data_IF_813857677571
#
_entry.id   IF_813857677571
#
_cell.length_a   1.000
_cell.length_b   1.000
_cell.length_c   1.000
_cell.angle_alpha   90.00
_cell.angle_beta   90.00
_cell.angle_gamma   90.00
#
_symmetry.space_group_name_H-M   'P 1'
#
loop_
_entity.id
_entity.type
_entity.pdbx_description
1 polymer ?
#
# COMPACT_ATOMS: atom_id res chain seq x y z
N UNK A 1 -25.31 -11.59 -20.35
CA UNK A 1 -24.18 -11.48 -20.50
C UNK A 1 -23.17 -11.88 -19.39
N UNK A 2 -21.93 -12.80 -20.23
CA UNK A 2 -21.11 -13.37 -19.47
C UNK A 2 -20.19 -12.18 -19.01
N UNK A 3 -20.00 -12.26 -17.41
CA UNK A 3 -18.52 -11.14 -17.48
C UNK A 3 -17.36 -11.58 -16.90
N UNK A 4 -16.29 -11.61 -17.17
CA UNK A 4 -15.09 -12.05 -16.40
C UNK A 4 -14.39 -10.92 -15.84
N UNK A 5 -13.94 -11.23 -14.77
CA UNK A 5 -12.81 -10.42 -13.97
C UNK A 5 -11.67 -11.34 -13.85
N UNK A 6 -10.54 -10.73 -14.24
CA UNK A 6 -9.15 -11.20 -14.34
C UNK A 6 -8.69 -10.18 -13.29
N UNK A 7 -8.15 -11.23 -11.90
CA UNK A 7 -7.58 -10.10 -10.93
C UNK A 7 -6.29 -10.85 -10.30
N UNK A 8 -5.15 -10.29 -10.08
CA UNK A 8 -3.95 -10.83 -9.78
C UNK A 8 -3.91 -11.28 -8.72
N UNK A 9 -4.37 -10.93 -7.78
CA UNK A 9 -4.17 -11.23 -6.13
C UNK A 9 -5.10 -12.27 -5.91
N UNK A 10 -4.89 -13.41 -5.30
CA UNK A 10 -5.45 -14.14 -5.04
C UNK A 10 -6.90 -14.43 -3.86
N UNK A 11 -7.96 -14.75 -4.31
CA UNK A 11 -9.26 -14.46 -3.57
C UNK A 11 -10.16 -13.44 -4.12
N UNK A 12 -11.17 -13.14 -3.30
CA UNK A 12 -12.24 -12.03 -3.89
C UNK A 12 -11.58 -10.66 -3.70
N UNK A 13 -12.05 -9.69 -4.60
CA UNK A 13 -11.67 -8.38 -4.64
C UNK A 13 -12.08 -7.80 -3.04
N UNK A 14 -11.87 -6.50 -2.88
CA UNK A 14 -11.90 -6.40 -1.49
C UNK A 14 -11.60 -5.21 -1.56
N UNK A 15 -12.31 -4.11 -0.29
CA UNK A 15 -11.91 -3.09 -0.06
C UNK A 15 -10.69 -2.38 0.56
N UNK A 16 -9.71 -1.68 -0.14
CA UNK A 16 -8.32 -1.18 0.58
C UNK A 16 -8.12 -0.56 1.56
N UNK A 17 -9.04 0.79 1.75
CA UNK A 17 -8.72 1.70 2.64
C UNK A 17 -8.53 1.48 4.30
N UNK A 18 -9.40 0.01 4.44
CA UNK A 18 -9.06 -0.60 5.66
C UNK A 18 -7.45 -1.14 5.55
N UNK A 19 -6.83 -1.03 5.10
CA UNK A 19 -5.49 -1.85 4.91
C UNK A 19 -4.47 -0.97 5.71
N UNK A 20 -4.59 -0.05 6.08
CA UNK A 20 -3.53 1.18 6.07
C UNK A 20 -4.27 1.68 7.74
N UNK A 21 -5.41 0.82 8.57
CA UNK A 21 -6.40 1.16 9.77
C UNK A 21 -6.62 -0.09 10.54
N UNK A 22 -7.80 -0.25 10.64
CA UNK A 22 -8.23 -1.60 11.42
C UNK A 22 -7.43 -2.86 11.11
N UNK A 23 -7.51 -3.19 9.56
CA UNK A 23 -7.07 -4.38 9.35
C UNK A 23 -5.51 -4.40 9.51
N UNK A 24 -4.53 -3.67 9.69
CA UNK A 24 -3.03 -3.44 10.58
C UNK A 24 -3.49 -4.08 12.23
N UNK A 25 -4.79 -3.04 12.96
CA UNK A 25 -5.05 -3.21 14.00
C UNK A 25 -5.32 -5.34 14.42
N UNK A 26 -5.69 -5.88 13.57
CA UNK A 26 -6.12 -7.86 13.32
C UNK A 26 -7.36 -7.38 13.11
N UNK A 27 -8.00 -6.41 12.58
CA UNK A 27 -9.48 -6.66 12.23
C UNK A 27 -9.31 -8.16 10.89
N UNK A 28 -10.62 -8.43 10.39
CA UNK A 28 -11.06 -9.74 9.27
C UNK A 28 -10.41 -8.70 7.95
N UNK A 29 -10.01 -9.19 7.58
CA UNK A 29 -9.94 -9.02 5.55
C UNK A 29 -11.36 -8.10 5.36
N UNK A 30 -10.80 -7.18 4.44
CA UNK A 30 -12.56 -6.38 4.48
C UNK A 30 -13.04 -7.19 3.09
N UNK A 31 -13.79 -6.65 2.74
CA UNK A 31 -15.01 -7.55 1.42
C UNK A 31 -15.17 -6.30 0.51
N UNK A 32 -15.84 -6.41 -0.36
CA UNK A 32 -15.98 -5.47 -1.40
C UNK A 32 -17.32 -5.78 -1.52
N UNK A 33 -18.52 -4.39 -1.40
CA UNK A 33 -19.85 -4.59 -1.78
C UNK A 33 -20.09 -4.92 -3.68
N UNK A 34 -20.89 -6.14 -3.15
CA UNK A 34 -21.20 -6.77 -4.47
C UNK A 34 -20.41 -8.27 -4.70
N UNK A 35 -19.70 -8.81 -3.52
CA UNK A 35 -18.98 -10.29 -3.47
C UNK A 35 -19.99 -11.38 -3.94
N UNK A 36 -20.99 -11.18 -3.22
CA UNK A 36 -22.05 -12.56 -3.71
C UNK A 36 -22.22 -12.67 -5.66
N UNK A 37 -21.93 -11.22 -6.54
CA UNK A 37 -21.95 -11.89 -7.28
C UNK A 37 -21.19 -12.63 -8.15
N UNK A 38 -19.97 -13.04 -7.94
CA UNK A 38 -19.00 -14.04 -8.05
C UNK A 38 -19.35 -15.35 -7.61
N UNK A 39 -19.68 -16.17 -8.96
CA UNK A 39 -20.13 -17.57 -9.64
C UNK A 39 -21.19 -17.69 -9.95
N UNK A 40 -22.04 -16.58 -9.39
CA UNK A 40 -23.13 -16.17 -10.12
C UNK A 40 -23.88 -15.65 -11.79
N UNK A 41 -23.00 -14.18 -11.63
CA UNK A 41 -22.99 -13.10 -12.29
C UNK A 41 -21.55 -13.18 -13.19
N UNK A 42 -20.45 -13.13 -12.82
CA UNK A 42 -19.28 -13.30 -12.90
C UNK A 42 -18.41 -13.82 -12.41
N UNK A 43 -17.99 -14.29 -13.37
CA UNK A 43 -16.66 -15.26 -13.36
C UNK A 43 -15.47 -14.74 -13.05
N UNK A 44 -14.87 -15.23 -12.16
CA UNK A 44 -13.69 -14.77 -11.69
C UNK A 44 -12.33 -15.26 -11.37
N UNK A 45 -11.69 -15.05 -12.13
CA UNK A 45 -10.70 -15.64 -12.42
C UNK A 45 -9.04 -15.01 -11.34
N UNK A 46 -9.31 -15.47 -10.60
CA UNK A 46 -8.20 -14.62 -9.51
C UNK A 46 -6.77 -15.14 -9.21
N UNK A 47 -5.92 -15.08 -8.82
CA UNK A 47 -4.55 -15.13 -9.05
C UNK A 47 -4.11 -15.66 -10.23
N UNK A 48 -4.97 -14.36 -11.28
CA UNK A 48 -4.72 -14.55 -12.96
C UNK A 48 -4.11 -12.91 -13.04
N UNK A 49 -3.33 -13.05 -14.10
CA UNK A 49 -2.64 -11.55 -14.20
C UNK A 49 -2.47 -11.86 -15.83
N UNK A 50 -3.48 -10.71 -16.29
CA UNK A 50 -3.53 -10.39 -17.42
C UNK A 50 -2.00 -9.57 -18.33
N UNK A 51 -1.42 -10.14 -18.95
CA UNK A 51 0.30 -10.20 -19.44
C UNK A 51 -0.26 -9.24 -21.23
N UNK A 52 -0.89 -9.36 -21.96
CA UNK A 52 -1.00 -9.03 -23.08
C UNK A 52 -2.28 -8.67 -23.85
N UNK A 53 -2.71 -7.31 -23.98
CA UNK A 53 -4.10 -7.34 -24.51
C UNK A 53 -3.60 -7.32 -26.16
N UNK A 54 -4.41 -8.55 -27.08
CA UNK A 54 -4.82 -8.02 -28.69
C UNK A 54 -5.61 -7.55 -28.85
N UNK A 55 -5.67 -6.03 -29.42
CA UNK A 55 -6.99 -5.65 -29.92
C UNK A 55 -7.74 -6.35 -31.31
N UNK A 56 -6.96 -6.75 -31.81
CA UNK A 56 -7.23 -7.03 -33.41
C UNK A 56 -8.00 -8.20 -33.17
N UNK A 57 -7.68 -9.51 -32.93
CA UNK A 57 -8.18 -10.40 -32.53
C UNK A 57 -9.05 -10.44 -31.22
N UNK A 58 -9.10 -9.04 -30.35
CA UNK A 58 -9.95 -8.79 -29.16
C UNK A 58 -9.91 -10.16 -27.42
N UNK A 59 -9.19 -10.28 -27.92
CA UNK A 59 -8.14 -11.30 -26.86
C UNK A 59 -7.59 -10.56 -25.58
N UNK A 60 -7.55 -11.15 -24.33
CA UNK A 60 -6.57 -10.67 -23.27
C UNK A 60 -5.94 -12.11 -23.31
N UNK A 61 -4.19 -12.04 -23.31
CA UNK A 61 -3.54 -12.99 -22.55
C UNK A 61 -3.31 -13.12 -21.19
N UNK A 62 -3.24 -14.11 -20.77
CA UNK A 62 -3.31 -14.82 -19.22
C UNK A 62 -1.88 -15.38 -18.90
N UNK A 63 -1.18 -14.78 -17.67
CA UNK A 63 -0.17 -15.68 -17.46
C UNK A 63 0.00 -17.50 -17.45
N UNK A 64 -1.87 -17.40 -16.80
CA UNK A 64 -2.19 -18.97 -17.07
C UNK A 64 -2.95 -19.11 -17.83
N UNK A 65 -3.18 -20.47 -18.22
CA UNK A 65 -4.81 -20.55 -18.89
C UNK A 65 -4.57 -20.15 -20.47
N UNK A 66 -6.06 -20.44 -21.01
CA UNK A 66 -6.04 -19.75 -22.41
C UNK A 66 -6.58 -18.62 -22.55
N UNK A 67 -6.22 -17.60 -23.45
CA UNK A 67 -6.41 -16.46 -23.75
C UNK A 67 -8.42 -16.00 -23.52
N UNK A 68 -8.68 -15.16 -22.70
CA UNK A 68 -10.41 -14.49 -22.73
C UNK A 68 -10.54 -13.70 -24.03
N UNK A 69 -11.07 -14.13 -24.77
CA UNK A 69 -11.85 -13.48 -25.68
C UNK A 69 -12.57 -12.36 -24.84
N UNK A 70 -13.43 -10.83 -25.48
CA UNK A 70 -13.86 -10.21 -25.27
C UNK A 70 -14.70 -9.39 -26.17
N UNK A 71 -15.54 -8.93 -26.09
CA UNK A 71 -16.68 -7.87 -27.04
C UNK A 71 -16.23 -6.44 -26.53
N UNK A 72 -16.74 -6.19 -24.96
CA UNK A 72 -16.06 -5.34 -24.23
C UNK A 72 -14.72 -5.33 -23.17
N UNK A 73 -13.96 -4.33 -23.37
CA UNK A 73 -12.75 -4.49 -22.42
C UNK A 73 -12.76 -3.41 -21.29
N UNK A 74 -12.79 -3.66 -20.08
CA UNK A 74 -12.23 -2.67 -19.04
C UNK A 74 -11.09 -2.97 -18.96
N UNK A 75 -10.16 -1.67 -18.93
CA UNK A 75 -8.53 -1.95 -18.26
C UNK A 75 -9.19 -1.24 -16.72
N UNK A 76 -8.74 -1.78 -15.60
CA UNK A 76 -9.01 -1.35 -14.24
C UNK A 76 -8.06 -1.88 -13.12
N UNK A 77 -6.51 -1.77 -14.05
CA UNK A 77 -5.41 -2.20 -13.12
C UNK A 77 -5.24 -1.31 -11.74
N UNK A 78 -5.82 -0.39 -11.43
CA UNK A 78 -5.09 0.46 -10.31
C UNK A 78 -3.95 1.02 -10.62
N UNK A 79 -3.11 0.86 -9.51
CA UNK A 79 -1.79 1.10 -8.95
C UNK A 79 -1.19 0.65 -8.28
N UNK A 80 0.36 0.78 -8.55
CA UNK A 80 1.50 -0.15 -7.63
C UNK A 80 1.87 1.42 -7.08
N UNK A 81 2.41 0.85 -4.92
CA UNK A 81 3.40 1.68 -4.50
C UNK A 81 4.71 1.92 -5.14
N UNK A 82 4.86 3.18 -5.12
CA UNK A 82 6.04 3.51 -6.09
C UNK A 82 7.24 2.92 -5.18
N UNK A 83 8.27 1.64 -5.94
CA UNK A 83 9.26 1.45 -4.98
C UNK A 83 10.54 2.57 -5.69
N UNK A 84 10.83 2.42 -4.58
CA UNK A 84 12.17 3.61 -4.01
C UNK A 84 13.56 2.42 -4.55
N UNK A 85 14.32 2.59 -5.74
CA UNK A 85 15.10 1.92 -6.33
C UNK A 85 16.58 2.30 -5.51
N UNK A 86 17.55 1.55 -5.47
CA UNK A 86 18.80 1.61 -4.98
C UNK A 86 19.12 2.01 -3.19
N UNK A 87 18.00 1.64 -2.47
CA UNK A 87 18.47 1.18 -0.75
C UNK A 87 19.73 0.16 -1.17
N UNK A 88 20.50 -0.28 -0.36
CA UNK A 88 21.75 -0.66 -0.12
C UNK A 88 21.34 -1.21 1.07
N UNK A 89 20.45 -1.70 1.69
CA UNK A 89 19.87 -2.33 2.89
C UNK A 89 18.65 -3.21 2.72
N UNK A 90 18.72 -4.54 3.57
CA UNK A 90 18.17 -5.85 3.41
C UNK A 90 16.39 -5.50 3.18
N UNK A 91 16.05 -5.78 1.93
CA UNK A 91 14.58 -6.20 1.62
C UNK A 91 13.30 -6.61 2.72
N UNK A 92 13.90 -7.12 3.46
CA UNK A 92 12.85 -7.77 4.55
C UNK A 92 12.89 -6.65 5.60
N UNK A 93 13.55 -5.72 5.68
CA UNK A 93 13.66 -4.61 6.38
C UNK A 93 12.82 -3.28 5.98
N UNK A 94 12.03 -3.50 4.59
CA UNK A 94 11.79 -2.42 3.78
C UNK A 94 10.17 -2.67 3.60
N UNK A 95 9.22 -2.20 3.84
CA UNK A 95 7.47 -2.56 3.96
C UNK A 95 7.35 -1.65 2.62
N UNK A 96 6.36 -2.08 1.91
CA UNK A 96 5.05 -1.18 1.25
C UNK A 96 4.15 -1.37 1.81
N UNK A 97 3.21 -0.57 0.95
CA UNK A 97 1.64 -1.12 1.72
C UNK A 97 0.56 -1.05 0.87
N UNK A 98 -0.23 -2.10 -0.35
CA UNK A 98 -0.67 -1.78 -1.04
C UNK A 98 -1.98 -3.06 -0.97
N UNK A 99 -1.19 -4.08 -1.12
CA UNK A 99 -2.04 -5.19 -0.35
C UNK A 99 -2.68 -5.91 0.97
N UNK A 100 -3.23 -6.58 1.11
CA UNK A 100 -3.71 -7.58 2.13
C UNK A 100 -2.66 -8.21 2.66
N UNK A 101 -2.23 -8.79 1.38
CA UNK A 101 -0.62 -9.35 1.64
C UNK A 101 0.74 -8.49 2.80
N UNK A 102 0.84 -7.31 1.66
CA UNK A 102 1.83 -6.07 1.99
C UNK A 102 1.67 -5.66 3.55
N UNK A 103 0.09 -5.89 4.07
CA UNK A 103 -0.06 -5.12 5.58
C UNK A 103 -0.12 -6.27 6.42
N UNK A 104 -0.26 -7.61 6.31
CA UNK A 104 0.36 -8.58 6.89
C UNK A 104 1.39 -8.97 7.52
N UNK A 105 1.87 -9.06 6.50
CA UNK A 105 3.99 -8.54 6.43
C UNK A 105 4.08 -7.31 7.51
N UNK A 106 3.76 -5.89 6.77
CA UNK A 106 4.04 -4.98 7.62
C UNK A 106 3.43 -5.20 9.07
N UNK A 107 2.42 -5.76 9.33
CA UNK A 107 1.90 -6.42 11.23
C UNK A 107 2.77 -6.38 11.70
N UNK A 108 3.54 -8.30 10.89
CA UNK A 108 4.23 -8.77 11.79
C UNK A 108 5.66 -8.38 11.93
N UNK A 109 5.99 -6.88 11.36
CA UNK A 109 7.39 -6.01 11.99
C UNK A 109 6.62 -5.46 13.12
N UNK A 110 5.50 -5.09 13.50
CA UNK A 110 5.08 -4.06 14.27
C UNK A 110 4.76 -4.46 15.84
N UNK A 111 5.81 -3.67 16.19
CA UNK A 111 5.69 -4.61 17.88
C UNK A 111 5.96 -3.47 19.03
N UNK A 112 5.73 -3.28 20.37
CA UNK A 112 6.12 -2.42 21.23
C UNK A 112 7.58 -1.90 21.75
N UNK A 113 8.07 -1.15 21.39
CA UNK A 113 9.42 -0.76 21.51
C UNK A 113 10.16 -0.77 20.10
N UNK A 114 9.43 -1.49 18.93
CA UNK A 114 10.21 -1.23 17.83
C UNK A 114 10.19 0.16 17.62
N UNK A 115 10.92 1.18 16.25
CA UNK A 115 11.29 1.97 15.97
C UNK A 115 11.20 2.14 13.86
N UNK A 116 9.83 2.83 13.88
CA UNK A 116 9.32 2.53 12.52
C UNK A 116 9.72 4.03 12.04
N UNK A 117 10.44 3.79 10.49
CA UNK A 117 10.63 5.21 10.14
C UNK A 117 9.40 4.78 8.18
N UNK A 118 8.51 5.97 8.77
CA UNK A 118 7.49 5.65 7.68
C UNK A 118 8.13 7.34 6.24
N UNK A 119 8.44 6.34 5.26
CA UNK A 119 8.41 7.39 4.11
C UNK A 119 7.49 7.72 3.44
N UNK A 120 7.32 8.94 3.40
CA UNK A 120 5.69 9.78 2.69
C UNK A 120 4.93 9.87 3.81
N UNK A 121 4.81 11.48 3.80
CA UNK A 121 3.98 12.21 4.79
C UNK A 121 2.42 12.31 3.94
N UNK A 122 2.37 11.17 3.29
CA UNK A 122 0.71 11.39 2.32
C UNK A 122 -0.40 10.36 3.57
N UNK A 123 -1.34 10.64 3.44
CA UNK A 123 -2.63 9.79 4.28
C UNK A 123 -2.38 8.42 4.34
N UNK A 124 -1.84 7.60 3.39
CA UNK A 124 -1.24 6.15 3.93
C UNK A 124 -0.16 6.13 4.69
N UNK A 125 0.67 6.88 4.93
CA UNK A 125 2.07 7.17 5.81
C UNK A 125 1.49 7.38 7.20
N UNK A 126 0.57 8.61 7.25
CA UNK A 126 0.18 9.32 8.32
C UNK A 126 -0.84 7.99 8.75
N UNK A 127 -1.37 7.63 8.50
CA UNK A 127 -2.65 6.24 9.04
C UNK A 127 -1.59 4.97 9.79
N UNK A 128 -1.21 4.63 8.84
CA UNK A 128 0.47 3.62 9.59
C UNK A 128 1.02 3.95 10.06
N UNK A 129 1.48 4.85 10.53
CA UNK A 129 2.19 5.53 11.58
C UNK A 129 1.16 5.85 12.65
N UNK A 130 0.22 6.36 12.40
CA UNK A 130 -0.64 6.35 13.72
C UNK A 130 -1.21 5.05 14.15
N UNK A 131 -1.19 4.12 13.43
CA UNK A 131 -1.25 2.55 13.81
C UNK A 131 -0.24 1.81 14.57
N UNK A 132 0.59 2.31 14.18
CA UNK A 132 1.94 1.25 14.68
C UNK A 132 2.31 1.96 15.85
N UNK A 133 2.01 3.52 16.29
CA UNK A 133 1.95 4.07 17.11
C UNK A 133 0.88 3.77 18.46
N UNK A 134 0.01 2.80 17.99
CA UNK A 134 -0.89 2.19 18.66
C UNK A 134 -0.71 1.09 19.02
N UNK A 135 -0.10 0.13 18.46
CA UNK A 135 0.91 -0.82 18.84
C UNK A 135 1.80 -0.95 19.33
N UNK A 136 2.65 0.46 19.80
CA UNK A 136 3.45 0.74 20.53
C UNK A 136 4.96 0.82 20.00
N UNK A 137 4.74 1.10 18.56
CA UNK A 137 6.04 1.33 17.69
C UNK A 137 6.84 2.94 18.59
N UNK A 138 7.76 3.41 18.35
CA UNK A 138 7.91 4.71 18.30
C UNK A 138 7.95 5.10 16.90
N UNK A 139 7.75 5.93 16.43
CA UNK A 139 7.48 6.69 14.30
C UNK A 139 7.92 7.87 13.85
N UNK A 140 8.76 7.73 13.48
CA UNK A 140 8.91 8.85 12.62
C UNK A 140 8.67 9.03 10.90
N UNK A 141 7.90 9.91 10.79
CA UNK A 141 7.07 10.27 9.49
C UNK A 141 8.53 11.09 8.82
N UNK A 142 8.86 10.80 7.44
CA UNK A 142 9.87 11.39 6.95
C UNK A 142 9.49 12.16 5.21
N UNK A 143 8.94 13.58 4.85
CA UNK A 143 8.22 13.85 3.99
C UNK A 143 9.30 14.79 3.45
N UNK A 144 9.47 14.30 1.77
CA UNK A 144 10.27 15.40 0.94
C UNK A 144 10.15 16.91 1.06
N UNK A 145 8.50 17.15 0.64
CA UNK A 145 7.62 18.34 0.96
C UNK A 145 8.24 18.88 2.05
N UNK A 146 7.90 20.77 1.87
CA UNK A 146 7.93 21.35 3.41
C UNK A 146 6.90 21.16 4.21
N UNK A 147 6.19 20.52 3.76
CA UNK A 147 4.43 20.00 4.52
C UNK A 147 4.16 18.41 4.39
N UNK A 148 3.09 18.56 5.63
CA UNK A 148 2.58 17.43 5.45
C UNK A 148 1.02 17.14 4.37
N UNK A 149 0.94 15.93 3.42
CA UNK A 149 -0.30 15.93 2.06
C UNK A 149 -0.44 17.18 1.28
N UNK A 150 0.91 17.23 0.77
CA UNK A 150 1.11 18.27 -0.31
C UNK A 150 0.49 18.45 -1.61
N UNK A 151 0.10 17.49 -1.92
CA UNK A 151 -1.14 17.33 -2.87
C UNK A 151 -2.48 16.91 -2.58
N UNK A 152 -2.87 17.04 -1.35
CA UNK A 152 -4.38 16.76 -0.91
C UNK A 152 -5.04 17.63 0.00
N UNK A 153 -4.26 18.42 1.00
CA UNK A 153 -4.65 19.45 1.95
C UNK A 153 -4.20 20.75 2.05
N UNK A 154 -5.05 21.82 1.95
CA UNK A 154 -4.93 23.00 2.25
C UNK A 154 -3.49 23.18 2.88
N UNK A 155 -3.11 24.50 2.79
CA UNK A 155 -1.69 24.71 4.26
C UNK A 155 -2.31 24.74 5.76
N UNK A 156 -3.54 24.93 6.09
CA UNK A 156 -3.87 25.51 7.24
C UNK A 156 -4.17 24.00 8.05
N UNK A 157 -4.97 22.94 7.21
CA UNK A 157 -5.17 21.26 7.40
C UNK A 157 -3.73 20.52 7.25
N UNK A 158 -2.78 20.57 6.59
CA UNK A 158 -1.50 20.36 6.74
C UNK A 158 -0.74 20.25 8.29
N UNK A 159 -1.28 21.69 8.09
CA UNK A 159 -0.32 22.28 9.71
C UNK A 159 -1.07 21.62 10.84
N UNK A 160 -2.60 21.81 10.80
CA UNK A 160 -3.21 20.99 11.64
C UNK A 160 -3.02 19.42 12.30
N UNK A 161 -2.82 18.86 10.78
CA UNK A 161 -2.70 17.16 10.94
C UNK A 161 -0.98 17.10 11.46
N UNK A 162 -0.50 18.16 11.29
CA UNK A 162 1.09 17.78 11.84
C UNK A 162 1.19 17.95 13.32
N UNK A 163 0.44 19.37 13.74
CA UNK A 163 0.18 19.52 14.84
C UNK A 163 -0.66 18.57 15.87
N UNK A 164 -1.50 17.92 15.17
CA UNK A 164 -2.35 16.39 16.25
C UNK A 164 -1.47 15.42 16.10
N UNK A 165 -0.37 15.17 14.60
CA UNK A 165 -0.01 13.72 14.92
C UNK A 165 1.27 14.29 15.55
N UNK A 166 1.94 15.15 15.90
CA UNK A 166 3.53 15.46 17.02
C UNK A 166 2.63 15.23 18.43
N UNK A 167 1.23 16.02 18.62
CA UNK A 167 0.47 15.78 19.82
C UNK A 167 0.47 14.00 20.36
N UNK A 168 0.41 13.55 19.39
CA UNK A 168 0.33 11.73 19.77
C UNK A 168 1.52 11.38 19.89
N UNK A 169 3.01 12.03 20.00
CA UNK A 169 3.93 11.25 20.01
C UNK A 169 4.45 10.85 18.76
N UNK A 170 3.90 11.51 17.80
CA UNK A 170 4.91 10.94 16.12
C UNK A 170 5.87 12.10 15.70
N UNK A 171 7.08 11.61 15.62
CA UNK A 171 7.95 12.73 15.22
C UNK A 171 7.78 12.36 13.64
N UNK A 172 7.64 13.98 13.04
CA UNK A 172 8.00 14.29 11.67
C UNK A 172 9.20 15.25 11.04
N UNK A 173 9.50 14.86 9.68
CA UNK A 173 10.88 15.33 9.31
C UNK A 173 10.29 15.53 7.85
N UNK A 174 11.04 17.34 7.90
CA UNK A 174 10.11 17.61 6.75
C UNK A 174 11.37 17.85 5.37
N UNK A 175 11.13 18.49 4.43
CA UNK A 175 12.04 18.99 3.39
C UNK A 175 13.35 17.63 3.18
N UNK A 176 13.08 16.25 3.44
CA UNK A 176 13.73 15.43 3.40
C UNK A 176 13.96 15.15 2.05
N UNK A 177 14.44 15.54 1.00
CA UNK A 177 14.06 15.56 -0.43
C UNK A 177 15.33 14.55 -1.16
N UNK A 178 16.61 14.84 -0.16
CA UNK A 178 17.80 13.59 -0.11
C UNK A 178 17.72 12.70 0.31
N UNK A 179 16.39 11.93 0.77
CA UNK A 179 16.80 10.95 1.92
C UNK A 179 17.51 9.57 1.26
N UNK A 180 18.41 9.07 2.16
CA UNK A 180 19.35 7.94 1.71
C UNK A 180 18.91 6.97 3.06
N UNK A 181 19.07 5.78 2.61
CA UNK A 181 19.31 4.56 3.53
C UNK A 181 20.60 3.64 3.06
N UNK A 182 21.05 3.15 4.21
CA UNK A 182 21.93 2.53 4.76
C UNK A 182 21.81 1.31 5.42
N UNK A 183 22.84 -0.13 5.99
CA UNK A 183 22.87 0.10 6.92
C UNK A 183 24.06 -0.12 7.83
N UNK A 184 23.99 0.11 9.30
CA UNK A 184 25.32 0.16 10.13
C UNK A 184 25.27 -1.27 10.72
N UNK A 185 26.40 -1.40 11.39
CA UNK A 185 27.56 -3.10 11.67
C UNK A 185 26.92 -4.21 12.34
N UNK A 186 25.64 -3.20 12.74
CA UNK A 186 24.28 -4.23 13.61
C UNK A 186 23.15 -4.69 12.60
N UNK A 187 23.12 -4.03 11.26
CA UNK A 187 22.19 -4.68 10.33
C UNK A 187 21.11 -3.73 10.90
N UNK A 188 21.15 -2.28 11.99
CA UNK A 188 19.76 -1.41 11.72
C UNK A 188 19.96 -1.00 10.19
N UNK A 189 18.50 -0.17 9.92
CA UNK A 189 18.75 0.35 8.80
C UNK A 189 18.97 2.00 9.33
N UNK A 190 19.22 3.01 8.48
CA UNK A 190 19.84 4.23 8.89
C UNK A 190 19.23 5.35 7.52
N UNK A 191 18.93 6.52 8.16
CA UNK A 191 18.22 7.21 7.36
C UNK A 191 18.83 8.45 7.36
N UNK A 192 19.21 8.80 6.32
CA UNK A 192 19.91 10.18 6.23
C UNK A 192 19.18 11.42 5.34
N UNK A 193 19.06 12.66 5.25
CA UNK A 193 18.26 13.55 4.93
C UNK A 193 18.84 14.92 4.51
#
# INVERSE_FOLDING_TARGET
QRTVLIHSESGTPYDRPPLSKDFLLGAKRPTLKGSELYGDRIVLRDGTKATLIDPLRRIVHTDIGEPEHYDKLLIATGSRARQFENFNVDPAQVHYLRTDSDALRLRAALAPGRRLAVVGGGFIGLEVSSVARRLGCETTVIELAPRLLPRSASFSLSEWVARRHASEGGEIRLNCADLRMSNNSKGEVILTW
#
